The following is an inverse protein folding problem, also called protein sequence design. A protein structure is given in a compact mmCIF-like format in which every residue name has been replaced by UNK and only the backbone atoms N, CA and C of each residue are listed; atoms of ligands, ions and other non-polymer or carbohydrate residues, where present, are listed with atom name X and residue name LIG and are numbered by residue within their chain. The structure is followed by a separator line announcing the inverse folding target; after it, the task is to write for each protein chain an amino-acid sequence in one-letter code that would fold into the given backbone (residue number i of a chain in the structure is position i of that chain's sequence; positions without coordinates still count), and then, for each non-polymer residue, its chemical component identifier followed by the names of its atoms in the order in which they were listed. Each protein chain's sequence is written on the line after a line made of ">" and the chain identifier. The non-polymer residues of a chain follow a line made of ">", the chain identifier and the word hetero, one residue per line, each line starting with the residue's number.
data_IF_881954644903
#
_entry.id   IF_881954644903
#
_cell.length_a   1.000
_cell.length_b   1.000
_cell.length_c   1.000
_cell.angle_alpha   90.00
_cell.angle_beta   90.00
_cell.angle_gamma   90.00
#
_symmetry.space_group_name_H-M   'P 1'
#
loop_
_entity.id
_entity.type
_entity.pdbx_description
1 polymer ?
#
# COMPACT_ATOMS: atom_id res chain seq x y z
N UNK A 1 -12.02 -15.49 2.55
CA UNK A 1 -11.08 -15.48 3.78
C UNK A 1 -10.72 -13.78 3.73
N UNK A 2 -10.46 -13.45 5.40
CA UNK A 2 -10.71 -12.32 5.31
C UNK A 2 -9.11 -11.35 6.51
N UNK A 3 -8.47 -10.59 6.04
CA UNK A 3 -7.36 -10.08 6.60
C UNK A 3 -7.42 -8.74 6.86
N UNK A 4 -7.06 -8.27 7.82
CA UNK A 4 -6.82 -6.90 8.68
C UNK A 4 -4.83 -6.92 8.24
N UNK A 5 -4.92 -5.23 8.06
CA UNK A 5 -3.76 -4.84 7.71
C UNK A 5 -3.34 -3.12 7.71
N UNK A 6 -1.95 -2.96 8.58
CA UNK A 6 -1.74 -1.82 8.40
C UNK A 6 -1.04 -1.41 7.75
N UNK A 7 -0.94 -0.32 6.89
CA UNK A 7 -0.28 0.40 6.46
C UNK A 7 0.67 2.07 6.75
N UNK A 8 1.86 2.26 7.12
CA UNK A 8 2.43 3.56 6.96
C UNK A 8 3.33 3.93 5.95
N UNK A 9 2.79 5.04 5.24
CA UNK A 9 3.10 5.63 4.24
C UNK A 9 3.95 7.04 4.16
N UNK A 10 5.32 7.12 4.32
CA UNK A 10 5.63 8.19 4.72
C UNK A 10 6.94 8.46 3.07
N UNK A 11 6.16 9.48 2.15
CA UNK A 11 7.18 9.96 1.22
C UNK A 11 7.94 11.01 1.81
N UNK A 12 8.72 10.28 0.68
CA UNK A 12 10.31 11.08 0.48
C UNK A 12 9.90 12.04 -0.41
N UNK A 13 10.48 13.30 0.06
CA UNK A 13 10.31 14.55 -1.06
C UNK A 13 11.57 14.44 -1.78
N UNK A 14 11.64 14.80 -2.69
CA UNK A 14 13.31 14.87 -3.18
C UNK A 14 13.16 16.43 -4.11
N UNK A 15 14.15 16.85 -3.91
CA UNK A 15 14.18 18.57 -4.70
C UNK A 15 14.56 18.08 -5.76
N UNK A 16 14.14 19.67 -6.57
CA UNK A 16 14.97 19.57 -7.93
C UNK A 16 16.64 19.53 -8.43
N UNK A 17 17.12 20.13 -7.15
CA UNK A 17 18.64 19.38 -6.96
C UNK A 17 19.24 18.05 -6.99
N UNK A 18 18.02 17.19 -6.76
CA UNK A 18 18.42 15.79 -6.72
C UNK A 18 18.43 15.25 -4.82
N UNK A 19 18.02 16.71 -3.55
CA UNK A 19 18.33 16.28 -2.70
C UNK A 19 17.43 16.05 -1.64
N UNK A 20 17.38 15.51 -0.96
CA UNK A 20 15.92 14.89 0.22
C UNK A 20 15.56 16.19 0.32
N UNK A 21 14.24 16.33 0.65
CA UNK A 21 13.32 17.83 1.40
C UNK A 21 13.20 17.10 2.38
N UNK A 22 13.40 17.77 3.69
CA UNK A 22 12.78 17.52 5.22
C UNK A 22 11.53 17.63 4.95
N UNK A 23 10.74 16.73 5.29
CA UNK A 23 9.49 17.22 5.50
C UNK A 23 9.20 17.96 6.82
N UNK A 24 8.11 18.46 7.31
CA UNK A 24 7.69 19.08 8.54
C UNK A 24 7.25 17.86 9.88
N UNK A 25 7.67 17.66 11.02
CA UNK A 25 8.36 16.93 12.08
C UNK A 25 6.05 16.24 12.68
N UNK A 26 5.15 17.81 12.10
CA UNK A 26 4.08 17.28 12.25
C UNK A 26 3.34 16.65 11.18
N UNK A 27 3.40 16.78 10.22
CA UNK A 27 3.46 16.21 8.79
C UNK A 27 3.87 14.75 8.54
N UNK A 28 4.90 14.63 9.45
CA UNK A 28 5.51 13.07 9.46
C UNK A 28 5.07 12.68 10.51
N UNK A 29 4.81 12.92 11.67
CA UNK A 29 3.77 12.49 12.62
C UNK A 29 2.28 12.30 12.05
N UNK A 30 1.52 12.83 11.46
CA UNK A 30 0.64 13.00 10.59
C UNK A 30 0.31 11.53 9.76
N UNK A 31 1.67 11.19 8.64
CA UNK A 31 1.51 10.08 8.28
C UNK A 31 2.33 8.75 8.74
N UNK A 32 2.71 8.79 10.11
CA UNK A 32 3.29 7.79 10.83
C UNK A 32 1.90 6.86 11.04
N UNK A 33 0.72 8.07 11.55
CA UNK A 33 -0.18 6.76 11.93
C UNK A 33 -0.60 5.82 11.08
N UNK A 34 -0.71 4.45 12.15
CA UNK A 34 -0.84 3.16 11.25
C UNK A 34 -2.79 3.49 10.57
N UNK A 35 -2.69 3.39 8.93
CA UNK A 35 -3.64 3.20 8.27
C UNK A 35 -4.33 1.51 8.30
N UNK A 36 -5.61 1.59 8.98
CA UNK A 36 -6.03 0.29 8.55
C UNK A 36 -7.06 -0.25 7.64
N UNK A 37 -6.83 -1.32 7.57
CA UNK A 37 -7.75 -1.57 5.95
C UNK A 37 -7.61 -3.33 6.28
N UNK A 38 -8.73 -3.72 5.42
CA UNK A 38 -9.03 -5.05 5.18
C UNK A 38 -8.90 -5.63 3.47
N UNK A 39 -8.26 -7.00 3.62
CA UNK A 39 -8.43 -7.56 2.40
C UNK A 39 -9.03 -8.79 2.59
N UNK A 40 -10.12 -8.97 1.54
CA UNK A 40 -11.14 -10.19 1.37
C UNK A 40 -11.02 -10.75 0.08
N UNK A 41 -10.78 -11.96 0.38
CA UNK A 41 -10.59 -13.04 -0.36
C UNK A 41 -11.80 -14.23 -0.55
N UNK A 42 -11.87 -14.20 -2.14
CA UNK A 42 -13.56 -15.06 -2.42
C UNK A 42 -13.19 -15.68 -3.76
N UNK A 43 -13.41 -16.90 -3.71
CA UNK A 43 -13.14 -17.55 -5.46
C UNK A 43 -12.82 -16.70 -6.32
N UNK A 44 -11.26 -16.54 -5.91
CA UNK A 44 -10.30 -16.24 -7.11
C UNK A 44 -10.74 -14.50 -6.95
N UNK A 45 -11.42 -13.76 -6.77
CA UNK A 45 -11.55 -12.43 -6.67
C UNK A 45 -10.92 -11.94 -5.06
N UNK A 46 -10.35 -10.82 -5.24
CA UNK A 46 -10.10 -9.85 -3.91
C UNK A 46 -10.44 -8.31 -3.86
N UNK A 47 -10.79 -8.22 -2.58
CA UNK A 47 -11.65 -6.81 -2.81
C UNK A 47 -10.37 -6.36 -1.20
N UNK A 48 -9.41 -5.40 -1.53
CA UNK A 48 -8.78 -4.18 -0.53
C UNK A 48 -9.47 -3.09 -0.39
N UNK A 49 -9.87 -2.77 1.11
CA UNK A 49 -11.08 -1.40 1.15
C UNK A 49 -10.19 -1.12 2.82
N UNK A 50 -9.91 0.27 2.79
CA UNK A 50 -10.04 1.06 3.68
C UNK A 50 -10.57 0.68 4.62
N UNK A 51 -10.44 0.91 6.01
CA UNK A 51 -11.21 0.71 7.63
C UNK A 51 -11.61 2.30 7.91
N UNK A 52 -12.13 2.94 7.75
CA UNK A 52 -12.66 4.27 8.16
C UNK A 52 -12.72 4.08 10.14
N UNK A 53 -11.70 4.48 10.63
CA UNK A 53 -12.20 4.77 12.05
C UNK A 53 -12.24 6.00 12.66
N UNK A 54 -13.47 6.08 13.45
CA UNK A 54 -13.70 7.63 13.42
C UNK A 54 -12.91 8.00 14.55
N UNK A 55 -12.34 8.90 14.37
CA UNK A 55 -11.19 9.36 15.59
C UNK A 55 -11.80 11.15 16.27
N UNK A 56 -11.96 10.46 17.92
CA UNK A 56 -12.74 11.84 18.37
C UNK A 56 -11.66 12.58 19.50
N UNK A 57 -10.39 12.43 18.70
CA UNK A 57 -9.75 13.26 19.11
C UNK A 57 -9.62 15.06 18.60
N UNK A 58 -10.38 15.46 19.28
CA UNK A 58 -10.50 17.47 19.02
C UNK A 58 -8.81 18.05 19.16
N UNK A 59 -8.83 18.51 18.07
CA UNK A 59 -7.47 19.24 17.79
C UNK A 59 -6.59 18.64 16.29
N UNK A 60 -6.85 18.05 15.79
CA UNK A 60 -6.58 16.93 14.45
C UNK A 60 -6.69 18.16 13.75
N UNK A 61 -4.89 18.45 13.09
CA UNK A 61 -4.73 18.71 12.18
C UNK A 61 -5.56 18.29 10.84
N UNK A 62 -6.05 18.50 9.56
CA UNK A 62 -6.87 18.04 8.86
C UNK A 62 -5.74 18.43 7.67
N UNK A 63 -4.80 17.44 7.48
CA UNK A 63 -4.13 17.52 6.35
C UNK A 63 -4.85 17.19 4.79
N UNK A 64 -5.34 18.14 4.68
CA UNK A 64 -5.62 17.87 3.28
C UNK A 64 -4.79 18.15 2.01
N UNK A 65 -4.24 16.16 1.75
CA UNK A 65 -3.22 15.99 0.53
C UNK A 65 -3.83 16.65 -0.38
N UNK A 66 -3.60 17.39 -1.35
CA UNK A 66 -4.25 17.19 -2.67
C UNK A 66 -3.16 16.13 -3.97
N UNK A 67 -4.33 15.25 -4.02
CA UNK A 67 -3.53 13.65 -4.86
C UNK A 67 -4.53 12.74 -5.38
N UNK A 68 -3.90 12.06 -6.15
CA UNK A 68 -4.69 10.61 -7.11
C UNK A 68 -4.73 9.66 -5.55
N UNK A 69 -5.96 9.63 -4.80
CA UNK A 69 -6.11 8.93 -3.81
C UNK A 69 -7.01 7.20 -4.17
N UNK A 70 -6.26 6.64 -3.86
CA UNK A 70 -6.89 5.02 -3.97
C UNK A 70 -7.52 4.42 -2.92
N UNK A 71 -9.16 4.16 -2.59
CA UNK A 71 -9.58 3.76 -1.64
C UNK A 71 -9.82 2.30 -1.88
N UNK A 72 -10.78 1.82 -2.59
CA UNK A 72 -10.99 0.33 -2.95
C UNK A 72 -10.39 0.12 -3.62
N UNK A 73 -9.85 -0.81 -3.85
CA UNK A 73 -9.03 -1.86 -5.33
C UNK A 73 -9.40 -3.14 -5.65
N UNK A 74 -10.23 -3.68 -6.45
CA UNK A 74 -11.04 -4.90 -6.69
C UNK A 74 -10.08 -5.77 -7.75
N UNK A 75 -9.72 -7.27 -7.54
CA UNK A 75 -8.91 -7.71 -8.65
C UNK A 75 -9.73 -9.44 -8.67
N UNK A 76 -10.26 -9.48 -10.04
CA UNK A 76 -10.89 -10.88 -10.80
C UNK A 76 -9.73 -11.90 -11.33
N UNK A 77 -8.64 -12.73 -10.45
CA UNK A 77 -7.67 -13.04 -11.35
C UNK A 77 -8.35 -14.39 -11.73
N UNK A 78 -10.00 -14.64 -12.09
CA UNK A 78 -10.74 -15.62 -13.01
C UNK A 78 -10.52 -14.77 -14.14
N UNK A 79 -11.00 -13.17 -14.42
CA UNK A 79 -11.58 -12.63 -15.47
C UNK A 79 -9.85 -11.55 -16.14
N UNK A 80 -8.80 -11.89 -15.45
CA UNK A 80 -7.54 -11.11 -15.31
C UNK A 80 -7.93 -9.29 -15.17
N UNK A 81 -8.83 -9.24 -14.31
CA UNK A 81 -9.19 -7.74 -14.35
C UNK A 81 -9.12 -6.76 -12.71
N UNK A 82 -8.69 -5.57 -13.17
CA UNK A 82 -9.07 -5.11 -11.67
C UNK A 82 -9.73 -3.76 -12.13
N UNK A 83 -10.23 -3.00 -10.57
CA UNK A 83 -11.08 -1.79 -10.99
C UNK A 83 -10.22 -1.13 -9.69
N UNK A 84 -10.62 0.11 -9.43
CA UNK A 84 -9.91 1.08 -8.33
C UNK A 84 -10.77 2.12 -8.66
N UNK A 85 -10.65 2.67 -7.34
CA UNK A 85 -11.57 3.98 -7.67
C UNK A 85 -10.32 5.09 -6.89
N UNK A 86 -10.64 6.26 -8.10
CA UNK A 86 -9.71 7.00 -8.08
C UNK A 86 -10.72 8.44 -7.57
N UNK A 87 -9.74 9.40 -6.28
CA UNK A 87 -10.33 10.82 -6.46
C UNK A 87 -9.41 12.10 -7.30
N UNK A 88 -10.16 12.61 -7.93
CA UNK A 88 -9.27 13.74 -9.26
C UNK A 88 -9.93 14.71 -8.48
N UNK A 89 -9.59 15.73 -8.17
CA UNK A 89 -10.09 17.38 -8.05
C UNK A 89 -11.56 17.30 -7.46
N UNK A 90 -11.78 16.22 -6.64
CA UNK A 90 -13.07 15.86 -5.71
C UNK A 90 -14.09 15.21 -6.33
N UNK A 91 -13.94 14.69 -7.68
CA UNK A 91 -14.91 13.88 -8.26
C UNK A 91 -14.18 12.63 -8.00
N UNK A 92 -15.29 11.27 -7.91
CA UNK A 92 -14.78 9.98 -7.30
C UNK A 92 -14.81 9.58 -9.34
N UNK A 93 -13.72 8.81 -9.50
CA UNK A 93 -13.98 7.73 -10.85
C UNK A 93 -13.21 5.88 -10.49
N UNK A 94 -14.14 5.54 -11.37
CA UNK A 94 -13.70 4.00 -10.93
C UNK A 94 -12.98 3.66 -12.68
N UNK A 95 -12.25 3.14 -12.16
CA UNK A 95 -11.06 3.09 -13.26
C UNK A 95 -10.65 1.44 -13.05
N UNK A 96 -10.98 1.11 -14.33
CA UNK A 96 -11.28 -0.61 -14.72
C UNK A 96 -9.78 -0.55 -15.96
N UNK A 97 -9.38 -2.39 -15.60
CA UNK A 97 -8.07 -2.24 -16.29
C UNK A 97 -7.82 -3.86 -16.49
N UNK A 98 -6.60 -4.22 -16.78
CA UNK A 98 -6.05 -5.77 -16.57
C UNK A 98 -5.55 -5.99 -15.27
N UNK A 99 -5.18 -7.02 -14.58
CA UNK A 99 -4.24 -7.46 -13.38
C UNK A 99 -3.06 -6.83 -13.99
N UNK A 100 -1.69 -6.38 -13.11
CA UNK A 100 -0.76 -6.34 -13.33
C UNK A 100 0.39 -6.93 -12.74
N UNK A 101 1.37 -7.58 -13.31
CA UNK A 101 1.70 -8.51 -12.52
C UNK A 101 3.53 -8.44 -12.72
N UNK A 102 3.91 -7.19 -12.90
CA UNK A 102 5.07 -6.48 -13.44
C UNK A 102 6.33 -6.54 -12.45
N UNK A 103 5.57 -6.22 -11.03
CA UNK A 103 6.68 -5.94 -10.47
C UNK A 103 7.65 -7.01 -9.67
N UNK A 104 8.78 -7.11 -9.87
CA UNK A 104 9.94 -8.09 -9.47
C UNK A 104 10.41 -7.75 -7.71
N UNK A 105 10.19 -9.08 -7.16
CA UNK A 105 10.55 -9.05 -5.57
C UNK A 105 11.62 -9.47 -5.65
N UNK A 106 12.99 -8.59 -4.60
CA UNK A 106 13.87 -9.19 -4.82
C UNK A 106 13.91 -9.26 -2.45
N UNK A 107 13.94 -11.23 -2.43
CA UNK A 107 14.05 -11.24 -1.29
C UNK A 107 14.91 -11.25 -0.69
N UNK A 108 14.51 -10.72 1.14
CA UNK A 108 15.86 -10.48 2.01
C UNK A 108 15.79 -11.76 3.11
N UNK A 109 17.16 -11.96 4.34
CA UNK A 109 16.86 -12.35 4.87
C UNK A 109 15.78 -12.11 5.76
N UNK A 110 15.56 -10.55 5.75
CA UNK A 110 14.86 -9.79 7.28
C UNK A 110 13.46 -10.82 7.46
N UNK A 111 13.48 -11.09 8.69
CA UNK A 111 12.49 -11.98 9.31
C UNK A 111 12.33 -11.57 10.48
N UNK A 112 10.84 -11.36 10.78
CA UNK A 112 9.80 -10.81 11.88
C UNK A 112 8.72 -11.57 12.26
N UNK A 113 7.74 -11.01 13.64
CA UNK A 113 6.52 -11.22 13.53
C UNK A 113 5.31 -10.10 13.44
N UNK A 114 4.41 -10.45 12.70
CA UNK A 114 3.37 -9.36 12.21
C UNK A 114 2.06 -10.35 12.86
N UNK A 115 1.11 -9.35 13.65
CA UNK A 115 -0.14 -10.03 14.03
C UNK A 115 -0.10 -11.52 14.60
N UNK A 116 0.68 -12.12 14.73
CA UNK A 116 0.38 -13.00 14.99
C UNK A 116 1.60 -14.63 13.87
N UNK A 117 2.01 -13.92 12.87
CA UNK A 117 2.05 -14.71 11.55
C UNK A 117 3.83 -14.29 11.63
N UNK A 118 4.42 -15.36 11.18
CA UNK A 118 5.98 -15.30 10.81
C UNK A 118 6.18 -14.51 9.39
N UNK A 119 6.80 -13.19 9.35
CA UNK A 119 6.57 -12.50 8.04
C UNK A 119 8.37 -12.79 7.86
N UNK A 120 8.39 -12.34 6.38
CA UNK A 120 9.96 -11.96 5.50
C UNK A 120 9.76 -10.81 4.93
N UNK A 121 10.70 -10.29 4.74
CA UNK A 121 10.78 -8.90 3.87
C UNK A 121 11.30 -9.41 2.83
N UNK A 122 10.47 -8.19 1.72
CA UNK A 122 11.00 -8.47 0.39
C UNK A 122 10.88 -6.97 -0.43
N UNK A 123 11.99 -6.68 -1.53
CA UNK A 123 11.85 -5.40 -1.51
C UNK A 123 11.59 -5.33 -2.87
N UNK A 124 10.66 -4.21 -3.67
CA UNK A 124 10.55 -3.57 -4.88
C UNK A 124 11.15 -2.71 -5.57
N UNK A 125 12.08 -2.93 -6.31
CA UNK A 125 12.96 -1.62 -6.71
C UNK A 125 11.55 -0.97 -8.35
N UNK A 126 11.55 0.03 -8.18
CA UNK A 126 11.22 0.79 -9.50
C UNK A 126 12.27 1.56 -10.32
N UNK A 127 12.53 2.57 -9.83
CA UNK A 127 14.39 2.77 -10.01
C UNK A 127 15.38 2.98 -8.63
N UNK A 128 15.71 3.58 -8.89
CA UNK A 128 17.26 3.71 -8.01
C UNK A 128 16.65 4.35 -6.74
N UNK A 129 15.79 5.56 -7.07
CA UNK A 129 15.95 6.18 -5.77
C UNK A 129 14.30 5.58 -4.74
N UNK A 130 13.61 5.01 -5.82
CA UNK A 130 12.28 4.65 -5.40
C UNK A 130 12.03 3.39 -5.08
N UNK A 131 11.68 2.38 -3.89
CA UNK A 131 11.48 1.34 -3.72
C UNK A 131 10.46 1.21 -2.69
N UNK A 132 9.78 -0.48 -2.59
CA UNK A 132 8.72 -0.49 -1.46
C UNK A 132 9.46 -1.32 -0.68
N UNK A 133 9.26 -1.41 0.52
CA UNK A 133 9.45 -2.86 1.09
C UNK A 133 8.26 -3.51 1.45
N UNK A 134 8.00 -4.51 1.40
CA UNK A 134 6.87 -5.82 1.75
C UNK A 134 7.45 -6.39 2.71
N UNK A 135 6.54 -6.41 3.63
CA UNK A 135 6.81 -7.69 4.97
C UNK A 135 5.47 -8.79 4.51
N UNK A 136 6.20 -9.99 4.16
CA UNK A 136 4.83 -10.81 4.10
C UNK A 136 5.14 -12.13 4.96
N UNK A 137 3.44 -12.99 5.08
CA UNK A 137 3.70 -14.28 5.49
C UNK A 137 4.04 -15.27 4.57
N UNK A 138 4.89 -15.97 4.63
CA UNK A 138 4.67 -17.49 4.23
C UNK A 138 3.60 -18.78 4.64
N UNK A 139 2.81 -18.35 5.23
CA UNK A 139 1.69 -19.22 5.67
C UNK A 139 0.71 -18.86 5.01
N UNK A 140 0.70 -17.85 4.47
CA UNK A 140 -0.73 -17.66 3.28
C UNK A 140 -0.68 -17.70 1.85
N UNK A 141 -2.10 -17.58 1.35
CA UNK A 141 -1.82 -17.64 -0.23
C UNK A 141 -1.33 -16.78 -1.24
N UNK A 142 -0.32 -17.90 -2.21
CA UNK A 142 0.70 -16.62 -2.96
C UNK A 142 -0.66 -15.41 -4.06
N UNK A 143 -1.32 -15.65 -4.06
CA UNK A 143 -2.09 -15.35 -5.34
C UNK A 143 -2.35 -14.13 -4.94
N UNK A 144 -2.93 -13.83 -3.57
CA UNK A 144 -3.53 -12.16 -3.52
C UNK A 144 -2.60 -11.61 -2.98
N UNK A 145 -2.36 -10.03 -2.57
CA UNK A 145 -1.81 -9.20 -1.94
C UNK A 145 -2.82 -7.85 -1.35
N UNK A 146 -1.88 -7.15 -0.62
CA UNK A 146 -2.62 -5.36 -0.57
C UNK A 146 -2.64 -4.66 -2.65
N UNK A 147 -3.10 -4.23 -3.02
CA UNK A 147 -3.30 -3.67 -3.99
C UNK A 147 -2.56 -4.32 -5.13
N UNK A 148 -1.68 -3.52 -5.76
CA UNK A 148 -1.17 -4.13 -6.68
C UNK A 148 0.19 -5.30 -6.11
N UNK A 149 1.04 -5.28 -5.19
CA UNK A 149 1.85 -6.34 -4.43
C UNK A 149 1.15 -7.89 -4.72
N UNK A 150 0.87 -7.89 -5.20
CA UNK A 150 0.24 -9.60 -5.90
C UNK A 150 1.66 -10.49 -6.04
N UNK A 151 2.04 -11.90 -6.01
CA UNK A 151 2.72 -12.91 -6.59
C UNK A 151 4.04 -12.91 -5.71
N UNK A 152 3.84 -12.35 -5.01
CA UNK A 152 5.04 -12.26 -3.99
C UNK A 152 5.10 -13.70 -3.76
N UNK A 153 6.18 -14.35 -3.20
CA UNK A 153 6.58 -15.67 -2.82
C UNK A 153 5.11 -16.33 -2.15
N UNK A 154 4.80 -15.49 -1.14
CA UNK A 154 3.76 -15.13 -0.59
C UNK A 154 3.05 -14.11 -0.09
N UNK A 155 1.83 -14.01 0.70
CA UNK A 155 1.17 -12.59 1.16
C UNK A 155 1.92 -11.56 1.76
N UNK A 156 1.28 -10.47 1.44
CA UNK A 156 1.85 -9.22 1.91
C UNK A 156 1.35 -8.43 3.98
N UNK A 157 1.19 -8.70 4.79
CA UNK A 157 0.80 -8.56 5.78
C UNK A 157 1.04 -6.76 5.99
N UNK A 158 2.19 -6.17 6.01
CA UNK A 158 2.72 -4.88 6.15
C UNK A 158 3.49 -4.49 4.86
N UNK A 159 3.13 -3.48 4.74
CA UNK A 159 3.77 -2.73 3.39
C UNK A 159 4.25 -0.88 3.95
N UNK A 160 5.66 -1.15 3.38
CA UNK A 160 6.24 0.52 3.65
C UNK A 160 6.58 1.37 2.28
N UNK A 161 6.20 2.13 1.72
CA UNK A 161 6.34 2.42 0.45
C UNK A 161 7.24 3.83 0.99
N UNK A 162 8.00 3.92 -0.35
CA UNK A 162 8.89 5.16 -0.53
C UNK A 162 9.00 5.80 -1.79
N UNK A 163 8.14 6.73 -1.82
CA UNK A 163 7.59 7.16 -3.15
C UNK A 163 8.08 8.86 -3.15
N UNK A 164 8.81 9.05 -4.64
CA UNK A 164 9.21 10.29 -4.79
C UNK A 164 8.11 11.05 -6.00
N UNK A 165 7.79 11.89 -5.29
CA UNK A 165 7.24 12.77 -6.44
C UNK A 165 7.85 13.95 -7.38
N UNK A 166 7.40 13.97 -8.26
CA UNK A 166 8.16 15.22 -9.06
C UNK A 166 7.13 16.24 -9.60
N UNK A 167 7.45 17.79 -9.31
CA UNK A 167 6.72 18.34 -9.61
C UNK A 167 7.73 19.57 -10.55
#
# INVERSE_FOLDING_TARGET
>A
MEIEYEEVSIPRIIGKDGKEEKLDDDFIKALSVPKNYVLQIEKGKSVFSKIEKINNSQGNASVTMYGIFSYNFEQDFNQNKMKQEWMIENKKYLVTDTISTHLKYELTQEKSTYLGFDVKQAVVKYDDNNKSIIWYAPSLPKRFGPKEFINLPRFGIKSRIYSKWNY
#
